data_IF_386032219603
#
_entry.id   IF_386032219603
#
_cell.length_a   1.000
_cell.length_b   1.000
_cell.length_c   1.000
_cell.angle_alpha   90.00
_cell.angle_beta   90.00
_cell.angle_gamma   90.00
#
_symmetry.space_group_name_H-M   'P 1'
#
loop_
_entity.id
_entity.type
_entity.pdbx_description
1 polymer ?
#
# COMPACT_ATOMS: atom_id res chain seq x y z
N UNK A 1 0.49 10.25 -8.79
CA UNK A 1 0.58 10.08 -7.49
C UNK A 1 0.43 11.27 -6.74
N UNK A 2 0.28 12.73 -8.06
CA UNK A 2 -0.39 14.05 -7.24
C UNK A 2 -1.63 13.96 -7.01
N UNK A 3 -2.83 13.69 -7.34
CA UNK A 3 -4.03 13.50 -6.69
C UNK A 3 -4.25 12.61 -5.71
N UNK A 4 -3.72 11.48 -5.37
CA UNK A 4 -3.57 10.32 -4.54
C UNK A 4 -2.77 11.40 -2.91
N UNK A 5 -1.80 11.95 -3.42
CA UNK A 5 -1.21 12.85 -1.92
C UNK A 5 -1.80 14.09 -1.65
N UNK A 6 -3.06 14.44 -2.93
CA UNK A 6 -3.44 15.63 -1.96
C UNK A 6 -4.74 15.06 -0.97
N UNK A 7 -5.61 14.10 -1.32
CA UNK A 7 -6.47 13.49 -0.62
C UNK A 7 -5.76 13.13 0.75
N UNK A 8 -4.65 12.23 0.51
CA UNK A 8 -3.88 12.22 2.04
C UNK A 8 -3.67 13.16 2.63
N UNK A 9 -3.45 14.79 2.49
CA UNK A 9 -3.13 15.36 3.19
C UNK A 9 -4.35 16.50 2.96
N UNK A 10 -5.09 16.47 2.82
CA UNK A 10 -6.54 17.32 3.04
C UNK A 10 -7.22 16.92 4.42
N UNK A 11 -6.91 15.30 4.99
CA UNK A 11 -7.16 14.90 5.84
C UNK A 11 -6.74 15.97 7.38
N UNK A 12 -5.05 15.90 7.45
CA UNK A 12 -4.74 16.18 8.63
C UNK A 12 -4.70 18.24 8.79
N UNK A 13 -4.92 18.77 9.86
CA UNK A 13 -4.38 20.65 10.16
C UNK A 13 -2.91 20.58 9.28
N UNK A 14 -2.62 21.86 8.45
CA UNK A 14 -1.48 22.54 8.15
C UNK A 14 -0.38 22.25 9.19
N UNK A 15 -0.58 22.42 10.40
CA UNK A 15 0.73 22.00 11.25
C UNK A 15 1.05 20.57 11.11
N UNK A 16 0.22 19.66 10.87
CA UNK A 16 0.57 17.71 11.13
C UNK A 16 1.07 17.67 10.00
N UNK A 17 0.85 17.93 8.69
CA UNK A 17 1.49 17.59 7.22
C UNK A 17 2.45 16.57 6.97
N UNK A 18 3.67 17.90 7.50
CA UNK A 18 4.92 16.88 7.75
C UNK A 18 5.02 15.43 8.18
N UNK A 19 4.87 16.24 9.67
CA UNK A 19 4.85 14.44 10.22
C UNK A 19 3.77 13.05 9.53
N UNK A 20 2.49 13.88 9.27
CA UNK A 20 1.67 12.19 8.86
C UNK A 20 2.87 12.19 7.45
N UNK A 21 3.00 12.99 6.76
CA UNK A 21 4.25 12.46 5.13
C UNK A 21 4.70 11.62 5.56
N UNK A 22 5.62 12.41 6.33
CA UNK A 22 6.74 11.68 7.42
C UNK A 22 6.64 9.92 8.16
N UNK A 23 5.86 9.97 8.87
CA UNK A 23 4.90 8.56 9.32
C UNK A 23 4.65 7.78 7.80
N UNK A 24 3.49 8.36 7.21
CA UNK A 24 3.27 7.51 5.65
C UNK A 24 4.50 6.80 5.32
N UNK A 25 5.47 7.87 4.74
CA UNK A 25 6.64 7.83 3.98
C UNK A 25 7.34 6.43 4.75
N UNK A 26 7.97 6.47 6.18
CA UNK A 26 8.89 5.96 7.05
C UNK A 26 7.92 4.28 7.03
N UNK A 27 6.61 4.01 6.90
CA UNK A 27 5.56 3.04 6.84
C UNK A 27 5.81 2.05 5.33
N UNK A 28 6.02 3.03 4.70
CA UNK A 28 6.10 2.62 2.90
C UNK A 28 7.56 2.15 2.40
N UNK A 29 8.53 2.50 3.42
CA UNK A 29 9.99 2.33 3.56
C UNK A 29 9.94 0.85 4.19
N UNK A 30 9.81 0.59 5.15
CA UNK A 30 10.08 -0.50 6.19
C UNK A 30 9.23 -1.75 5.45
N UNK A 31 7.76 -1.57 5.01
CA UNK A 31 7.11 -2.24 4.34
C UNK A 31 7.76 -2.57 3.15
N UNK A 32 8.21 -1.84 2.19
CA UNK A 32 9.07 -2.15 1.18
C UNK A 32 9.93 -3.08 1.40
N UNK A 33 11.27 -2.64 2.40
CA UNK A 33 12.26 -3.41 3.00
C UNK A 33 12.13 -5.18 3.04
N UNK A 34 10.63 -4.86 4.12
CA UNK A 34 10.01 -6.35 4.78
C UNK A 34 9.95 -7.16 3.27
N UNK A 35 8.70 -6.10 2.29
CA UNK A 35 9.07 -7.49 0.75
C UNK A 35 9.94 -7.46 0.04
N UNK A 36 11.08 -6.68 0.28
CA UNK A 36 12.00 -6.94 -0.67
C UNK A 36 12.88 -8.29 0.00
N UNK A 37 12.83 -8.44 1.41
CA UNK A 37 13.38 -9.58 2.11
C UNK A 37 12.33 -10.63 2.28
N UNK A 38 11.46 -10.80 1.86
CA UNK A 38 10.54 -11.96 1.59
C UNK A 38 10.49 -12.38 0.24
N UNK A 39 10.50 -11.34 -0.72
CA UNK A 39 10.56 -11.88 -2.09
C UNK A 39 11.69 -12.47 -2.44
N UNK A 40 13.04 -12.14 -1.50
CA UNK A 40 14.59 -12.60 -1.75
C UNK A 40 14.79 -14.57 -1.19
N UNK A 41 13.73 -14.54 -0.31
CA UNK A 41 13.20 -15.75 0.21
C UNK A 41 13.01 -16.87 -0.82
N UNK A 42 11.84 -16.50 -1.30
CA UNK A 42 10.79 -16.41 -1.95
C UNK A 42 11.33 -17.30 -3.45
N UNK A 43 12.31 -16.42 -4.02
CA UNK A 43 12.99 -16.15 -5.33
C UNK A 43 14.11 -17.02 -5.46
N UNK A 44 14.33 -18.26 -5.95
CA UNK A 44 15.20 -19.33 -6.24
C UNK A 44 15.78 -19.32 -7.98
N UNK A 45 17.05 -18.73 -8.20
CA UNK A 45 17.19 -18.87 -9.53
C UNK A 45 17.85 -20.50 -9.72
N UNK A 46 17.16 -20.91 -10.01
CA UNK A 46 17.57 -22.38 -10.72
C UNK A 46 18.50 -22.43 -11.68
N UNK A 47 19.77 -23.42 -11.83
CA UNK A 47 20.56 -24.08 -12.10
C UNK A 47 20.69 -23.09 -13.67
N UNK A 48 19.50 -23.65 -14.33
CA UNK A 48 19.37 -23.64 -15.78
C UNK A 48 19.26 -21.75 -16.17
N UNK A 49 19.33 -20.61 -15.07
CA UNK A 49 18.74 -19.36 -14.96
C UNK A 49 17.71 -18.98 -15.26
N UNK A 50 17.10 -20.29 -14.63
CA UNK A 50 15.12 -19.63 -14.65
C UNK A 50 14.91 -19.16 -13.46
N UNK A 51 14.23 -18.08 -13.31
CA UNK A 51 13.45 -18.04 -11.91
C UNK A 51 12.62 -19.14 -11.48
N UNK A 52 12.78 -19.82 -10.68
CA UNK A 52 11.96 -20.61 -10.04
C UNK A 52 10.99 -19.53 -8.72
N UNK A 53 9.84 -20.11 -8.75
CA UNK A 53 8.67 -19.75 -7.82
C UNK A 53 8.22 -18.36 -8.01
N UNK A 54 8.69 -18.06 -9.28
CA UNK A 54 8.70 -15.98 -9.49
C UNK A 54 6.96 -16.09 -9.75
N UNK A 55 5.98 -17.08 -10.55
CA UNK A 55 4.71 -17.33 -10.38
C UNK A 55 4.18 -17.18 -8.99
N UNK A 56 4.79 -17.56 -8.07
CA UNK A 56 4.27 -17.48 -6.49
C UNK A 56 4.23 -16.08 -5.80
N UNK A 57 5.23 -15.42 -5.78
CA UNK A 57 5.47 -14.16 -6.12
C UNK A 57 4.15 -13.32 -6.80
N UNK A 58 4.26 -13.12 -7.80
CA UNK A 58 2.88 -12.92 -8.24
C UNK A 58 1.99 -12.80 -8.05
N UNK A 59 1.67 -14.33 -7.54
CA UNK A 59 -0.34 -14.53 -7.04
C UNK A 59 -0.18 -13.63 -5.45
N UNK A 60 1.35 -13.75 -4.56
CA UNK A 60 1.12 -13.06 -3.64
C UNK A 60 0.79 -11.17 -3.77
N UNK A 61 1.33 -11.21 -5.00
CA UNK A 61 0.98 -9.67 -5.24
C UNK A 61 0.00 -9.47 -5.64
N UNK A 62 -0.67 -10.31 -6.49
CA UNK A 62 -2.16 -10.07 -6.31
C UNK A 62 -3.10 -10.48 -5.07
N UNK A 63 -2.95 -11.34 -4.39
CA UNK A 63 -3.82 -11.53 -3.09
C UNK A 63 -3.63 -10.32 -2.71
N UNK A 64 -2.49 -9.75 -2.20
CA UNK A 64 -1.96 -8.47 -1.36
C UNK A 64 -3.22 -7.30 -2.03
N UNK A 65 -2.50 -7.17 -3.31
CA UNK A 65 -3.42 -5.75 -3.92
C UNK A 65 -5.34 -6.12 -3.99
N UNK A 66 -5.38 -7.29 -4.00
CA UNK A 66 -7.09 -7.76 -3.95
C UNK A 66 -7.43 -7.32 -2.53
N UNK A 67 -6.73 -7.81 -1.78
CA UNK A 67 -7.32 -7.18 -0.08
C UNK A 67 -6.81 -6.02 0.41
N UNK A 68 -5.98 -5.35 -0.18
CA UNK A 68 -6.16 -3.87 0.18
C UNK A 68 -7.28 -3.26 -0.83
N UNK A 69 -7.68 -3.70 -1.60
CA UNK A 69 -8.38 -2.67 -2.63
C UNK A 69 -9.83 -3.18 -1.95
N UNK A 70 -10.12 -4.44 -0.79
CA UNK A 70 -10.95 -5.03 -0.54
C UNK A 70 -11.53 -3.56 0.98
N UNK A 71 -10.33 -3.85 1.40
CA UNK A 71 -10.03 -2.82 2.63
C UNK A 71 -10.62 -1.67 2.56
N UNK A 72 -10.07 -0.52 1.48
CA UNK A 72 -10.03 0.60 1.31
C UNK A 72 -12.15 0.58 0.93
N UNK A 73 -12.41 -0.58 -0.03
CA UNK A 73 -13.84 -0.28 -0.38
C UNK A 73 -14.39 -0.49 1.22
N UNK A 74 -13.70 -1.39 2.52
CA UNK A 74 -15.16 -1.47 3.08
C UNK A 74 -14.71 -0.35 4.18
N UNK A 75 -13.36 0.58 4.23
CA UNK A 75 -13.59 1.98 4.67
C UNK A 75 -14.72 2.78 4.10
N UNK A 76 -14.34 2.98 2.99
CA UNK A 76 -15.36 3.96 2.19
C UNK A 76 -16.77 3.25 1.87
N UNK A 77 -16.82 2.04 2.64
CA UNK A 77 -18.65 1.79 2.71
C UNK A 77 -19.11 2.28 4.09
N UNK A 78 -17.97 2.05 5.24
CA UNK A 78 -18.10 2.36 6.27
C UNK A 78 -18.12 4.22 6.47
N UNK A 79 -17.27 4.93 5.70
CA UNK A 79 -16.99 6.25 6.05
C UNK A 79 -18.34 7.18 4.89
N UNK A 80 -18.70 6.31 4.17
CA UNK A 80 -19.79 7.24 3.27
C UNK A 80 -21.21 6.64 3.90
N UNK A 81 -21.47 7.41 5.00
CA UNK A 81 -22.81 8.17 5.80
C UNK A 81 -22.12 9.12 6.72
N UNK A 82 -22.06 10.20 7.17
CA UNK A 82 -23.32 11.35 6.30
C UNK A 82 -22.63 12.21 5.46
N UNK A 83 -23.31 12.27 4.26
CA UNK A 83 -22.92 13.24 3.25
C UNK A 83 -23.12 14.84 4.10
N UNK A 84 -22.06 15.42 3.82
CA UNK A 84 -21.56 16.48 4.54
C UNK A 84 -22.05 17.58 3.32
N UNK A 85 -23.18 17.89 3.85
CA UNK A 85 -23.78 19.17 3.15
C UNK A 85 -24.77 19.83 4.67
N UNK A 86 -24.72 21.12 4.44
CA UNK A 86 -23.81 22.54 3.64
C UNK A 86 -23.38 23.17 4.94
N UNK A 87 -22.87 24.30 4.48
CA UNK A 87 -22.07 25.61 4.88
C UNK A 87 -21.67 26.42 3.81
#
# INVERSE_FOLDING_TARGET
>A
MIPSQALMSAIPTPENRGAFMAISASLQQISGGVASLVAGLIVVEGTDGFLEHFDTLGYIMVITTIATSIAIYLINQRVSLPAAKPA
#
